data_IF_107775850247
#
_entry.id   IF_107775850247
#
_cell.length_a   1.000
_cell.length_b   1.000
_cell.length_c   1.000
_cell.angle_alpha   90.00
_cell.angle_beta   90.00
_cell.angle_gamma   90.00
#
_symmetry.space_group_name_H-M   'P 1'
#
loop_
_entity.id
_entity.type
_entity.pdbx_description
1 polymer ?
#
# COMPACT_ATOMS: atom_id res chain seq x y z
N UNK A 1 19.71 -16.95 -10.59
CA UNK A 1 19.94 -15.12 -11.28
C UNK A 1 18.53 -14.14 -11.48
N UNK A 2 17.79 -13.95 -11.19
CA UNK A 2 16.48 -12.92 -10.96
C UNK A 2 17.16 -11.51 -11.94
N UNK A 3 16.32 -11.42 -12.90
CA UNK A 3 16.86 -10.46 -13.87
C UNK A 3 16.25 -8.92 -13.33
N UNK A 4 17.10 -7.81 -13.04
CA UNK A 4 16.71 -6.79 -12.40
C UNK A 4 16.00 -5.64 -13.11
N UNK A 5 14.74 -6.29 -12.51
CA UNK A 5 13.61 -5.03 -12.63
C UNK A 5 14.14 -4.21 -11.70
N UNK A 6 14.44 -2.82 -12.33
CA UNK A 6 15.34 -1.74 -12.04
C UNK A 6 15.55 -1.46 -10.37
N UNK A 7 15.97 -1.34 -9.61
CA UNK A 7 16.51 -1.31 -8.27
C UNK A 7 15.87 0.16 -8.32
N UNK A 8 14.73 0.44 -6.92
CA UNK A 8 14.36 1.69 -7.25
C UNK A 8 15.47 3.06 -6.44
N UNK A 9 16.18 1.90 -5.44
CA UNK A 9 17.38 2.47 -4.48
C UNK A 9 18.16 3.14 -5.65
N UNK A 10 18.57 2.49 -6.69
CA UNK A 10 19.68 2.92 -7.70
C UNK A 10 18.95 3.74 -8.86
N UNK A 11 17.75 4.01 -8.83
CA UNK A 11 17.17 5.00 -9.99
C UNK A 11 17.12 6.20 -8.55
N UNK A 12 16.64 6.13 -7.69
CA UNK A 12 16.56 7.54 -7.03
C UNK A 12 18.00 7.66 -7.04
N UNK A 13 19.50 7.52 -6.52
CA UNK A 13 20.58 7.63 -6.20
C UNK A 13 21.13 8.40 -7.46
N UNK A 14 20.43 8.29 -8.86
CA UNK A 14 21.00 8.49 -9.91
C UNK A 14 20.00 9.69 -10.51
N UNK A 15 19.04 10.07 -10.07
CA UNK A 15 18.04 10.76 -10.79
C UNK A 15 18.56 11.98 -10.59
N UNK A 16 18.68 12.88 -11.37
CA UNK A 16 19.37 14.58 -11.13
C UNK A 16 18.35 15.21 -10.62
N UNK A 17 17.36 14.98 -10.27
CA UNK A 17 15.82 16.08 -9.73
C UNK A 17 16.11 15.39 -8.62
N UNK A 18 16.38 14.27 -7.71
CA UNK A 18 16.54 13.98 -6.36
C UNK A 18 17.45 15.08 -5.21
N UNK A 19 18.04 15.21 -5.80
CA UNK A 19 18.79 16.48 -5.38
C UNK A 19 18.42 18.14 -5.05
N UNK A 20 17.57 18.36 -5.84
CA UNK A 20 16.81 19.77 -6.22
C UNK A 20 15.63 19.40 -4.99
N UNK A 21 14.91 18.28 -4.62
CA UNK A 21 13.68 17.90 -4.13
C UNK A 21 14.45 18.06 -2.77
N UNK A 22 15.53 16.84 -2.25
CA UNK A 22 15.56 16.54 -1.21
C UNK A 22 16.53 18.18 -0.35
N UNK A 23 16.93 18.86 -1.08
CA UNK A 23 17.12 20.26 -0.52
C UNK A 23 15.64 20.97 -0.04
N UNK A 24 15.13 20.72 -1.59
CA UNK A 24 13.67 21.71 -1.12
C UNK A 24 12.86 21.26 0.60
N UNK A 25 13.25 19.89 0.79
CA UNK A 25 12.53 19.55 2.04
C UNK A 25 13.48 19.91 3.17
N UNK A 26 13.89 20.26 3.39
CA UNK A 26 15.03 20.83 4.29
C UNK A 26 15.33 22.43 4.38
N UNK A 27 14.94 23.06 3.14
CA UNK A 27 14.48 24.22 2.33
C UNK A 27 13.30 25.03 3.61
N UNK A 28 12.25 24.33 3.30
CA UNK A 28 10.94 24.18 4.03
C UNK A 28 10.73 23.78 5.48
N UNK A 29 11.43 23.18 5.87
CA UNK A 29 11.65 22.83 7.49
C UNK A 29 11.92 24.00 8.38
N UNK A 30 13.04 24.98 7.28
CA UNK A 30 13.44 26.03 7.59
C UNK A 30 12.46 27.99 8.03
N UNK A 31 11.64 27.59 7.00
CA UNK A 31 10.67 28.20 6.39
C UNK A 31 9.59 28.57 6.21
N UNK A 32 8.83 28.14 7.53
CA UNK A 32 7.18 27.88 7.79
C UNK A 32 6.24 28.64 7.13
N UNK A 33 6.16 29.42 5.88
CA UNK A 33 5.53 30.32 5.55
C UNK A 33 5.81 30.61 3.85
N UNK A 34 6.88 30.21 3.23
CA UNK A 34 6.83 30.60 1.59
C UNK A 34 5.81 30.02 1.01
N UNK A 35 4.98 30.56 0.27
CA UNK A 35 3.84 29.79 -0.94
C UNK A 35 4.36 28.97 -1.55
N UNK A 36 3.96 27.91 -1.71
CA UNK A 36 4.69 26.76 -3.17
C UNK A 36 4.31 27.65 -4.71
N UNK A 37 5.33 28.39 -5.37
CA UNK A 37 5.48 28.85 -6.47
C UNK A 37 6.39 29.09 -7.51
N UNK A 38 6.31 27.71 -7.97
CA UNK A 38 7.17 27.49 -8.62
C UNK A 38 6.65 27.29 -10.25
N UNK A 39 6.29 28.02 -10.92
CA UNK A 39 5.22 27.06 -12.27
C UNK A 39 5.63 25.65 -12.22
N UNK A 40 4.87 24.83 -12.03
CA UNK A 40 5.55 22.99 -12.18
C UNK A 40 5.09 23.29 -13.72
N UNK A 41 6.37 22.98 -14.67
CA UNK A 41 6.43 22.29 -16.02
C UNK A 41 5.86 20.85 -15.73
N UNK A 42 5.43 20.20 -16.79
CA UNK A 42 4.65 18.93 -16.88
C UNK A 42 6.07 18.04 -16.79
N UNK A 43 7.15 18.06 -17.09
CA UNK A 43 8.57 17.74 -16.96
C UNK A 43 8.97 18.19 -15.52
N UNK A 44 8.89 18.83 -15.02
CA UNK A 44 9.06 18.80 -13.03
C UNK A 44 8.39 18.12 -12.54
N UNK A 45 6.75 18.15 -13.08
CA UNK A 45 5.81 17.29 -12.26
C UNK A 45 5.93 15.82 -12.61
N UNK A 46 6.65 15.71 -13.52
CA UNK A 46 7.06 13.70 -14.22
C UNK A 46 7.90 13.20 -12.82
N UNK A 47 9.39 14.47 -12.67
CA UNK A 47 10.44 13.87 -12.06
C UNK A 47 9.93 14.20 -10.68
N UNK A 48 9.11 15.06 -10.12
CA UNK A 48 8.89 15.38 -8.99
C UNK A 48 8.00 13.75 -8.17
N UNK A 49 7.00 13.13 -8.94
CA UNK A 49 6.43 11.85 -8.91
C UNK A 49 7.66 10.51 -8.92
N UNK A 50 8.21 10.66 -9.79
CA UNK A 50 9.02 9.25 -9.90
C UNK A 50 9.85 9.27 -8.80
N UNK A 51 10.77 10.97 -8.70
CA UNK A 51 11.42 10.81 -7.10
C UNK A 51 10.50 10.20 -6.06
N UNK A 52 9.11 11.08 -5.78
CA UNK A 52 8.63 11.14 -4.96
C UNK A 52 7.99 9.33 -4.55
N UNK A 53 7.92 8.49 -5.44
CA UNK A 53 7.43 7.50 -5.78
C UNK A 53 8.73 6.08 -5.38
N UNK A 54 9.61 6.60 -6.06
CA UNK A 54 10.93 5.59 -5.37
C UNK A 54 11.60 6.12 -4.18
N UNK A 55 10.99 7.05 -3.45
CA UNK A 55 11.69 7.80 -2.21
C UNK A 55 10.76 6.08 -1.54
N UNK A 56 9.30 6.28 -1.50
CA UNK A 56 8.13 5.54 -1.15
C UNK A 56 8.50 4.21 -1.15
N UNK A 57 8.85 3.91 -2.15
CA UNK A 57 8.90 2.31 -2.02
C UNK A 57 10.29 1.97 -1.32
N UNK A 58 11.32 2.77 -1.04
CA UNK A 58 12.61 2.28 -1.05
C UNK A 58 12.44 2.43 0.41
N UNK A 59 11.56 2.83 1.07
CA UNK A 59 11.09 3.20 2.28
C UNK A 59 10.23 1.52 3.08
N UNK A 60 9.00 1.67 2.03
CA UNK A 60 8.19 0.44 2.35
C UNK A 60 9.32 -0.85 2.12
N UNK A 61 10.30 -0.95 1.60
CA UNK A 61 10.79 -2.01 1.24
C UNK A 61 11.92 -2.43 2.11
N UNK A 62 12.60 -1.05 2.56
CA UNK A 62 13.03 -1.40 4.03
C UNK A 62 12.12 -1.58 5.39
N UNK A 63 10.93 -1.49 5.26
CA UNK A 63 10.07 -1.43 6.44
C UNK A 63 9.29 -2.45 6.30
N UNK A 64 8.85 -2.87 5.38
CA UNK A 64 7.31 -3.46 5.65
C UNK A 64 7.95 -4.68 4.46
N UNK A 65 8.02 -4.83 3.65
CA UNK A 65 8.30 -5.76 2.49
C UNK A 65 9.62 -6.44 2.15
N UNK A 66 10.39 -5.96 2.53
CA UNK A 66 12.26 -6.44 2.52
C UNK A 66 12.33 -6.67 0.62
N UNK A 67 13.84 -7.56 0.84
CA UNK A 67 14.69 -7.23 1.24
C UNK A 67 15.25 -6.30 0.85
N UNK A 68 16.39 -5.75 2.26
CA UNK A 68 16.95 -3.86 2.03
C UNK A 68 17.28 -4.08 0.96
N UNK A 69 17.26 -3.00 0.29
CA UNK A 69 18.48 -2.55 -1.01
C UNK A 69 19.69 -2.87 -0.76
N UNK A 70 20.48 -2.56 -1.87
CA UNK A 70 21.98 -2.52 -1.57
C UNK A 70 22.71 -1.42 -1.68
N UNK A 71 23.52 -2.13 -0.87
CA UNK A 71 24.32 -0.85 0.31
C UNK A 71 24.67 0.53 -0.38
N UNK A 72 25.08 0.48 -1.98
CA UNK A 72 26.00 1.62 -2.12
C UNK A 72 24.99 2.44 -2.88
N UNK A 73 23.96 2.11 -3.14
CA UNK A 73 22.83 3.87 -3.42
C UNK A 73 22.66 3.72 -2.51
N UNK A 74 21.96 3.25 -1.49
CA UNK A 74 21.52 3.67 -0.11
C UNK A 74 22.56 4.39 0.69
N UNK A 75 23.91 4.88 0.49
CA UNK A 75 24.79 4.88 0.89
C UNK A 75 25.39 6.33 -0.08
N UNK A 76 24.82 6.49 -1.45
CA UNK A 76 24.88 7.52 -2.50
C UNK A 76 23.51 8.30 -1.62
N UNK A 77 22.66 7.83 -1.82
CA UNK A 77 21.54 8.13 -0.80
C UNK A 77 21.58 9.05 -0.19
N UNK A 78 21.95 8.46 1.38
CA UNK A 78 22.08 8.93 2.64
C UNK A 78 22.92 10.14 2.32
N UNK A 79 24.56 10.34 1.36
CA UNK A 79 25.12 11.25 1.38
C UNK A 79 24.24 12.51 0.76
N UNK A 80 23.57 12.17 0.00
CA UNK A 80 22.68 13.73 -0.65
C UNK A 80 21.60 14.41 0.26
N UNK A 81 21.40 13.28 0.95
CA UNK A 81 20.04 13.69 2.63
C UNK A 81 21.01 14.97 2.78
N UNK A 82 22.56 14.27 3.70
CA UNK A 82 23.69 14.95 4.69
C UNK A 82 23.91 15.85 3.59
N UNK A 83 24.14 15.92 2.91
CA UNK A 83 24.80 17.58 2.44
C UNK A 83 23.23 18.68 1.99
N UNK A 84 22.40 17.97 1.76
CA UNK A 84 21.18 18.94 1.62
C UNK A 84 20.96 19.80 2.92
N UNK A 85 20.63 18.98 4.30
CA UNK A 85 20.56 19.05 5.78
C UNK A 85 21.30 19.59 6.24
N UNK A 86 23.18 19.28 6.39
CA UNK A 86 23.98 20.43 6.25
C UNK A 86 24.00 21.81 6.13
N UNK A 87 23.97 21.78 4.46
CA UNK A 87 23.67 23.48 3.69
C UNK A 87 22.68 24.00 4.20
N UNK A 88 21.63 23.93 5.17
CA UNK A 88 20.78 24.44 5.81
C UNK A 88 20.89 24.60 7.49
N UNK A 89 21.48 23.13 7.80
CA UNK A 89 22.16 23.77 9.10
C UNK A 89 22.88 24.12 9.96
N UNK A 90 23.74 24.51 8.86
CA UNK A 90 24.84 25.55 9.05
C UNK A 90 24.27 27.17 10.00
N UNK A 91 23.36 27.33 9.57
CA UNK A 91 23.11 28.61 10.84
C UNK A 91 22.31 28.44 11.94
N UNK A 92 22.37 27.34 12.58
CA UNK A 92 22.29 26.95 14.29
C UNK A 92 23.07 26.36 14.83
N UNK A 93 23.77 26.42 15.54
CA UNK A 93 24.17 25.73 17.00
C UNK A 93 25.88 24.79 16.51
N UNK A 94 27.04 25.70 16.49
CA UNK A 94 28.30 24.65 16.86
C UNK A 94 28.47 24.72 18.43
N UNK A 95 28.03 23.47 19.02
CA UNK A 95 28.19 22.58 19.92
C UNK A 95 28.56 21.08 19.49
N UNK A 96 29.77 20.94 20.32
CA UNK A 96 30.40 19.44 20.19
C UNK A 96 29.34 18.38 20.55
N UNK A 97 28.55 17.52 19.70
CA UNK A 97 27.64 16.60 19.90
C UNK A 97 28.11 15.31 19.69
N UNK A 98 28.43 14.48 20.81
CA UNK A 98 28.87 13.21 20.37
C UNK A 98 28.00 12.44 19.42
N UNK A 99 26.95 12.73 19.19
CA UNK A 99 25.79 12.25 17.88
C UNK A 99 26.18 12.58 17.00
N UNK A 100 26.59 11.21 16.18
CA UNK A 100 26.48 11.56 14.53
C UNK A 100 26.01 12.43 13.32
N UNK A 101 26.10 13.56 12.55
CA UNK A 101 25.02 14.53 11.59
C UNK A 101 23.93 13.51 11.52
N UNK A 102 23.88 12.26 10.98
CA UNK A 102 23.39 11.42 10.32
C UNK A 102 21.93 11.02 11.58
N UNK A 103 22.33 10.97 12.72
CA UNK A 103 21.43 10.96 13.90
C UNK A 103 20.51 11.83 13.96
N UNK A 104 21.02 13.19 14.19
CA UNK A 104 20.66 14.85 14.08
C UNK A 104 19.68 15.18 13.22
N UNK A 105 20.06 14.89 11.72
CA UNK A 105 19.52 14.78 10.98
C UNK A 105 17.59 13.80 11.06
N UNK A 106 17.77 12.49 11.37
CA UNK A 106 17.08 11.53 11.39
C UNK A 106 16.10 12.28 12.59
N UNK A 107 16.41 12.68 13.75
CA UNK A 107 15.78 13.39 14.52
C UNK A 107 14.67 14.46 14.08
N UNK A 108 15.28 15.25 13.40
CA UNK A 108 14.26 16.38 12.55
C UNK A 108 13.74 15.88 11.77
N UNK A 109 13.89 14.65 11.08
CA UNK A 109 13.06 13.93 10.22
C UNK A 109 11.32 13.42 11.32
N UNK A 110 12.34 13.27 12.87
CA UNK A 110 10.66 12.73 13.08
C UNK A 110 10.37 13.50 13.54
N UNK A 111 10.47 14.68 14.01
CA UNK A 111 9.91 16.29 14.12
C UNK A 111 8.82 16.99 13.13
N UNK A 112 9.73 16.46 11.62
CA UNK A 112 8.85 17.30 10.61
C UNK A 112 8.03 16.25 10.39
N UNK A 113 7.64 14.60 11.08
CA UNK A 113 6.26 14.13 10.78
C UNK A 113 5.57 14.29 12.18
N UNK A 114 6.10 15.03 12.92
CA UNK A 114 5.06 15.36 14.35
C UNK A 114 3.71 15.69 13.99
N UNK A 115 2.50 15.46 14.61
CA UNK A 115 1.13 15.64 14.10
C UNK A 115 0.40 15.52 15.26
N UNK A 116 -0.83 16.55 15.37
CA UNK A 116 -1.31 16.36 16.66
C UNK A 116 -1.02 16.16 18.27
N UNK A 117 0.41 16.79 18.30
CA UNK A 117 1.39 16.26 19.42
C UNK A 117 2.01 14.87 19.32
N UNK A 118 2.06 14.37 18.50
CA UNK A 118 2.53 12.34 18.41
C UNK A 118 3.69 12.09 17.82
N UNK A 119 4.13 12.57 17.93
CA UNK A 119 5.64 11.86 16.65
C UNK A 119 6.14 10.14 15.88
N UNK A 120 6.55 10.15 15.35
CA UNK A 120 6.58 8.48 14.90
C UNK A 120 7.96 7.84 15.71
N UNK A 121 7.35 6.51 15.64
CA UNK A 121 8.79 5.92 16.72
C UNK A 121 10.07 5.97 15.81
N UNK A 122 11.02 7.00 16.97
CA UNK A 122 12.47 7.15 16.66
C UNK A 122 13.75 6.39 16.21
N UNK A 123 13.50 5.26 15.65
CA UNK A 123 14.06 4.27 15.48
C UNK A 123 13.77 3.80 13.82
N UNK A 124 12.59 4.30 13.37
CA UNK A 124 12.40 4.01 12.34
C UNK A 124 13.27 3.87 11.35
N UNK A 125 14.04 2.77 10.41
CA UNK A 125 14.98 3.25 9.77
C UNK A 125 14.61 3.98 8.20
N UNK A 126 15.99 4.72 7.82
CA UNK A 126 15.66 5.56 6.67
C UNK A 126 14.71 6.49 6.34
N UNK A 127 14.31 7.29 7.58
CA UNK A 127 12.72 8.03 7.62
C UNK A 127 12.81 9.05 6.46
N UNK A 128 14.26 9.63 6.71
CA UNK A 128 14.26 10.95 5.77
C UNK A 128 13.44 10.44 4.10
N UNK A 129 13.38 8.97 3.94
CA UNK A 129 12.86 8.81 2.57
C UNK A 129 11.69 9.01 2.44
N UNK A 130 10.57 8.67 3.79
CA UNK A 130 9.39 8.79 3.94
C UNK A 130 8.73 10.56 3.76
N UNK A 131 9.79 11.30 4.43
CA UNK A 131 9.91 12.57 4.60
C UNK A 131 9.69 13.48 3.47
N UNK A 132 10.81 12.78 2.24
CA UNK A 132 10.57 13.45 1.35
C UNK A 132 9.80 13.18 0.44
N UNK A 133 9.44 11.42 0.27
CA UNK A 133 8.10 11.49 -0.21
C UNK A 133 6.71 12.14 -0.15
N UNK A 134 6.70 12.17 1.37
CA UNK A 134 5.36 13.34 1.99
C UNK A 134 5.59 14.74 1.55
N UNK A 135 6.74 15.25 1.96
CA UNK A 135 7.08 16.70 1.26
C UNK A 135 6.56 17.12 -0.10
N UNK A 136 7.07 16.21 -1.28
CA UNK A 136 6.58 15.55 -2.50
C UNK A 136 5.15 15.50 -2.77
N UNK A 137 4.43 14.78 -2.55
CA UNK A 137 3.03 14.36 -2.82
C UNK A 137 2.00 15.68 -1.91
N UNK A 138 2.61 16.16 -0.76
CA UNK A 138 2.01 17.38 0.12
C UNK A 138 2.17 19.00 -0.20
N UNK A 139 3.15 18.88 -0.44
CA UNK A 139 4.17 20.33 -0.54
C UNK A 139 4.44 21.05 -2.02
N UNK A 140 5.20 19.83 -2.15
CA UNK A 140 6.05 20.69 -3.91
C UNK A 140 4.66 20.44 -4.64
N UNK A 141 3.45 19.03 -4.67
CA UNK A 141 2.53 18.46 -5.84
C UNK A 141 1.27 19.12 -5.28
N UNK A 142 1.05 19.84 -4.57
CA UNK A 142 -0.32 20.51 -3.65
C UNK A 142 -0.97 21.05 -4.11
N UNK A 143 -0.88 21.83 -5.33
CA UNK A 143 -1.64 22.16 -6.96
C UNK A 143 -1.09 21.53 -7.76
N UNK A 144 -1.48 20.65 -8.44
CA UNK A 144 -1.03 20.05 -9.78
C UNK A 144 -1.95 20.66 -10.88
N UNK A 145 -1.09 20.92 -12.35
CA UNK A 145 -1.86 21.47 -12.93
C UNK A 145 -2.89 19.84 -13.51
N UNK A 146 -2.03 18.91 -13.65
CA UNK A 146 -2.65 17.43 -13.96
C UNK A 146 -2.91 16.80 -13.35
N UNK A 147 -3.45 15.87 -12.28
CA UNK A 147 -3.78 14.41 -11.81
C UNK A 147 -2.52 13.34 -12.18
N UNK A 148 -3.37 12.95 -13.58
CA UNK A 148 -2.23 11.94 -14.39
C UNK A 148 -0.93 11.75 -14.61
N UNK A 149 0.03 11.26 -13.91
CA UNK A 149 1.05 11.08 -14.92
C UNK A 149 1.32 10.16 -15.33
N UNK A 150 2.56 9.70 -16.57
CA UNK A 150 2.96 8.62 -17.18
C UNK A 150 4.24 8.87 -17.01
N UNK A 151 4.59 7.95 -15.88
CA UNK A 151 6.53 7.67 -15.61
C UNK A 151 6.98 6.51 -16.80
N UNK A 152 7.91 7.23 -17.35
CA UNK A 152 9.06 6.12 -18.38
C UNK A 152 9.23 4.92 -17.40
N UNK A 153 8.29 3.49 -18.61
CA UNK A 153 8.65 2.20 -18.40
C UNK A 153 8.17 1.49 -19.13
N UNK A 154 8.84 -0.36 -19.12
CA UNK A 154 8.56 -0.97 -20.39
C UNK A 154 6.69 -1.26 -19.83
N UNK A 155 6.27 -1.08 -18.97
CA UNK A 155 4.57 -1.02 -18.81
C UNK A 155 4.44 0.59 -18.28
N UNK A 156 3.79 1.64 -19.40
CA UNK A 156 3.84 2.79 -19.15
C UNK A 156 2.65 3.24 -17.99
N UNK A 157 3.01 2.71 -16.98
CA UNK A 157 1.68 2.96 -15.54
C UNK A 157 1.38 4.60 -15.59
N UNK A 158 0.19 4.15 -15.64
CA UNK A 158 -0.84 5.68 -15.11
C UNK A 158 -0.40 6.16 -13.59
N UNK A 159 0.22 6.83 -13.00
CA UNK A 159 0.16 7.26 -11.53
C UNK A 159 -0.73 8.36 -11.34
N UNK A 160 -1.53 8.70 -10.19
CA UNK A 160 -2.14 9.29 -9.94
C UNK A 160 -1.55 10.54 -8.65
N UNK A 161 -1.83 11.20 -8.93
CA UNK A 161 -0.87 12.19 -7.72
C UNK A 161 -1.49 12.20 -6.69
N UNK A 162 -3.14 12.52 -6.92
CA UNK A 162 -4.08 12.72 -5.61
C UNK A 162 -4.31 11.01 -4.89
N UNK A 163 -4.13 10.02 -5.49
CA UNK A 163 -3.78 9.03 -5.07
C UNK A 163 -2.88 8.50 -4.32
N UNK A 164 -1.74 8.64 -4.72
CA UNK A 164 -0.49 8.56 -4.44
C UNK A 164 -0.13 9.03 -2.71
N UNK A 165 -0.87 10.52 -3.07
CA UNK A 165 -0.91 11.41 -1.68
C UNK A 165 -2.21 10.97 -0.57
N UNK A 166 -3.04 10.32 -1.27
CA UNK A 166 -4.09 9.45 -0.03
C UNK A 166 -2.97 8.34 0.66
N UNK A 167 -2.50 7.48 -0.62
CA UNK A 167 -1.31 6.68 0.72
C UNK A 167 -0.39 6.70 1.25
N UNK A 168 0.21 8.19 1.00
CA UNK A 168 1.75 9.00 1.71
C UNK A 168 0.60 9.34 2.97
N UNK A 169 -0.72 10.09 3.34
CA UNK A 169 -1.24 10.53 5.02
C UNK A 169 -1.69 9.09 5.02
N UNK A 170 -2.06 8.01 4.68
CA UNK A 170 -2.37 6.40 5.16
C UNK A 170 -1.35 6.04 5.83
N UNK A 171 -0.01 6.07 5.45
CA UNK A 171 1.43 5.57 5.57
C UNK A 171 1.52 6.61 6.83
N UNK A 172 1.65 7.78 6.98
CA UNK A 172 1.98 8.78 8.41
C UNK A 172 0.99 8.22 9.37
N UNK A 173 0.08 8.12 8.64
CA UNK A 173 -1.34 7.39 10.45
C UNK A 173 -0.24 6.62 10.94
N UNK A 174 0.16 5.09 9.92
CA UNK A 174 0.57 3.75 10.41
C UNK A 174 1.58 4.49 10.87
N UNK A 175 2.48 4.58 10.54
CA UNK A 175 3.68 4.95 10.90
C UNK A 175 3.94 5.73 12.55
N UNK A 176 2.42 6.30 13.06
CA UNK A 176 2.40 6.85 14.26
C UNK A 176 1.12 5.60 15.54
N UNK A 177 -0.05 5.55 14.78
CA UNK A 177 -0.68 4.85 15.29
C UNK A 177 -0.12 3.14 15.52
N UNK A 178 0.86 2.89 14.48
CA UNK A 178 0.97 1.23 14.76
C UNK A 178 2.83 1.16 14.32
N UNK A 179 3.19 1.48 15.48
CA UNK A 179 4.61 1.19 15.93
C UNK A 179 5.40 -0.06 15.43
N UNK A 180 4.47 -0.97 15.89
CA UNK A 180 5.07 -2.33 15.02
C UNK A 180 3.91 -2.61 13.40
N UNK A 181 5.09 -2.60 12.71
CA UNK A 181 4.74 -2.41 11.12
C UNK A 181 4.61 -4.05 10.93
N UNK A 182 4.73 -4.91 12.03
CA UNK A 182 4.53 -6.84 11.49
C UNK A 182 3.48 -7.09 12.43
N UNK A 183 2.05 -6.90 12.49
CA UNK A 183 1.00 -7.49 12.93
C UNK A 183 -0.48 -7.17 12.66
N UNK A 184 -1.52 -7.79 12.80
CA UNK A 184 -2.49 -8.01 12.25
C UNK A 184 -3.49 -6.51 12.79
N UNK A 185 -3.67 -6.20 11.56
CA UNK A 185 -4.82 -5.13 11.18
C UNK A 185 -5.81 -4.93 12.59
N UNK A 186 -6.56 -6.31 13.12
CA UNK A 186 -7.79 -6.19 13.67
C UNK A 186 -7.30 -6.27 15.01
N UNK A 187 -6.06 -6.24 15.37
CA UNK A 187 -5.50 -6.22 17.30
C UNK A 187 -5.42 -4.97 17.92
N UNK A 188 -4.94 -3.98 16.82
CA UNK A 188 -4.74 -2.70 16.69
C UNK A 188 -5.47 -1.32 16.81
N UNK A 189 -6.17 -1.64 16.68
CA UNK A 189 -7.87 -0.70 16.33
C UNK A 189 -8.39 -0.26 17.77
N UNK A 190 -7.86 -1.22 19.04
CA UNK A 190 -8.40 -0.86 20.16
C UNK A 190 -7.03 0.30 20.91
N UNK A 191 -5.89 0.37 20.29
CA UNK A 191 -4.90 1.60 20.62
C UNK A 191 -5.66 2.72 20.76
N UNK A 192 -5.74 3.36 21.36
CA UNK A 192 -6.71 4.74 21.05
C UNK A 192 -5.44 6.06 20.62
N UNK A 193 -4.50 5.83 19.69
CA UNK A 193 -3.93 7.00 18.97
C UNK A 193 -4.91 7.87 18.12
N UNK A 194 -5.70 8.64 19.00
CA UNK A 194 -6.55 9.53 17.92
C UNK A 194 -5.95 10.83 17.48
N UNK A 195 -5.84 10.42 16.00
CA UNK A 195 -4.71 11.55 14.51
C UNK A 195 -5.86 12.09 14.26
N UNK A 196 -6.58 13.16 14.57
CA UNK A 196 -7.62 13.54 13.92
C UNK A 196 -7.84 14.39 12.99
N UNK A 197 -5.93 15.12 12.50
CA UNK A 197 -5.23 15.39 11.30
C UNK A 197 -5.65 15.25 10.80
N UNK A 198 -4.94 13.98 10.65
CA UNK A 198 -4.62 13.31 9.61
C UNK A 198 -5.64 12.03 9.62
N UNK A 199 -6.73 11.78 9.76
CA UNK A 199 -8.30 11.24 9.73
C UNK A 199 -8.85 11.85 9.11
N UNK A 200 -8.97 13.37 8.80
CA UNK A 200 -9.42 14.50 8.35
C UNK A 200 -8.70 14.52 6.41
N UNK A 201 -7.39 14.76 6.82
CA UNK A 201 -6.60 14.33 5.37
C UNK A 201 -6.83 13.18 4.86
N UNK A 202 -6.94 12.28 5.30
CA UNK A 202 -7.14 10.56 4.60
C UNK A 202 -8.30 10.37 4.42
N UNK A 203 -9.77 11.22 4.83
CA UNK A 203 -11.16 11.27 4.74
C UNK A 203 -11.36 12.02 3.03
N UNK A 204 -10.72 13.12 3.54
CA UNK A 204 -10.88 14.41 2.48
C UNK A 204 -9.79 13.79 0.57
N UNK A 205 -8.79 13.48 1.27
CA UNK A 205 -7.80 12.37 0.13
C UNK A 205 -8.87 11.28 -0.99
N UNK A 206 -9.62 10.52 0.05
CA UNK A 206 -10.25 9.32 -0.52
C UNK A 206 -11.83 10.58 -1.11
N UNK A 207 -11.95 11.35 -0.55
CA UNK A 207 -13.20 11.84 -1.55
C UNK A 207 -12.41 12.49 -2.92
N UNK A 208 -11.43 12.90 -2.66
CA UNK A 208 -10.59 14.08 -3.72
C UNK A 208 -10.21 12.54 -4.86
N UNK A 209 -9.82 11.51 -4.66
CA UNK A 209 -9.60 10.61 -5.55
C UNK A 209 -11.11 9.54 -5.72
N UNK A 210 -11.92 9.74 -5.22
CA UNK A 210 -13.44 9.00 -5.55
C UNK A 210 -13.33 10.07 -6.87
N UNK A 211 -13.94 10.87 -6.76
CA UNK A 211 -14.12 12.01 -7.63
C UNK A 211 -13.51 12.07 -8.83
N UNK A 212 -12.09 11.59 -8.75
CA UNK A 212 -11.18 11.47 -9.75
C UNK A 212 -11.66 10.21 -11.20
N UNK A 213 -11.32 8.84 -10.02
CA UNK A 213 -11.31 7.86 -10.76
C UNK A 213 -12.74 7.46 -11.16
N UNK A 214 -14.11 7.78 -10.35
CA UNK A 214 -15.13 7.05 -10.35
C UNK A 214 -16.50 8.54 -11.15
N UNK A 215 -15.74 9.43 -11.60
CA UNK A 215 -16.22 10.24 -12.92
C UNK A 215 -16.28 9.56 -13.97
N UNK A 216 -17.48 9.75 -14.63
CA UNK A 216 -18.00 9.20 -15.93
C UNK A 216 -18.02 9.89 -16.94
N UNK A 217 -17.11 10.99 -16.51
CA UNK A 217 -17.17 12.37 -17.31
C UNK A 217 -16.42 12.09 -18.90
N UNK A 218 -17.54 11.68 -19.74
CA UNK A 218 -17.15 11.21 -21.30
C UNK A 218 -16.44 12.05 -22.11
N UNK A 219 -16.26 13.71 -21.43
CA UNK A 219 -15.29 14.91 -22.33
C UNK A 219 -13.90 14.59 -21.03
N UNK A 220 -13.46 14.10 -20.12
CA UNK A 220 -12.10 14.32 -19.40
C UNK A 220 -11.44 13.81 -20.09
N UNK A 221 -10.10 14.69 -21.07
CA UNK A 221 -8.91 14.16 -21.82
C UNK A 221 -8.22 13.79 -21.22
N UNK A 222 -8.54 13.25 -19.99
CA UNK A 222 -7.64 12.04 -19.16
C UNK A 222 -8.20 10.34 -19.40
N UNK A 223 -7.77 9.91 -19.99
CA UNK A 223 -8.04 8.77 -20.52
C UNK A 223 -8.62 7.45 -19.35
N UNK A 224 -9.93 7.25 -19.44
CA UNK A 224 -10.75 7.04 -18.31
C UNK A 224 -9.73 5.73 -17.60
N UNK A 225 -9.97 5.60 -16.44
CA UNK A 225 -9.64 4.51 -15.30
C UNK A 225 -10.12 3.17 -15.52
N UNK A 226 -9.53 2.01 -15.96
CA UNK A 226 -9.98 0.72 -16.02
C UNK A 226 -11.03 0.56 -14.83
N UNK A 227 -11.56 -0.80 -14.84
CA UNK A 227 -12.24 -1.54 -13.88
C UNK A 227 -11.69 -1.83 -13.10
N UNK A 228 -10.52 -2.71 -12.59
CA UNK A 228 -9.95 -2.80 -12.14
C UNK A 228 -9.18 -1.85 -11.55
N UNK A 229 -8.95 -0.92 -11.61
CA UNK A 229 -8.22 0.30 -11.27
C UNK A 229 -9.34 1.35 -10.42
N UNK A 230 -10.60 1.01 -10.57
CA UNK A 230 -11.67 1.34 -10.02
C UNK A 230 -11.72 0.68 -8.98
N UNK A 231 -11.90 -0.54 -9.23
CA UNK A 231 -11.74 -1.57 -7.50
C UNK A 231 -10.84 -1.97 -7.10
N UNK A 232 -9.35 -2.06 -7.44
CA UNK A 232 -8.40 -1.22 -6.71
C UNK A 232 -8.91 -0.38 -5.45
N UNK A 233 -9.06 0.85 -6.02
CA UNK A 233 -9.30 2.05 -5.10
C UNK A 233 -10.54 1.80 -4.49
N UNK A 234 -11.87 0.89 -4.83
CA UNK A 234 -12.72 0.63 -3.74
C UNK A 234 -12.47 0.02 -2.55
N UNK A 235 -11.10 -0.89 -3.06
CA UNK A 235 -10.50 -1.93 -1.55
C UNK A 235 -9.82 -1.07 -0.92
N UNK A 236 -9.00 -0.35 -1.28
CA UNK A 236 -8.08 0.34 -0.96
C UNK A 236 -8.67 1.57 0.01
N UNK A 237 -9.78 2.38 -0.66
CA UNK A 237 -10.41 3.21 0.65
C UNK A 237 -11.59 2.42 1.35
N UNK A 238 -11.47 1.27 1.23
CA UNK A 238 -12.62 0.07 2.73
C UNK A 238 -11.82 0.04 3.49
N UNK A 239 -10.49 -0.67 3.31
CA UNK A 239 -9.42 -0.68 3.86
C UNK A 239 -9.17 0.33 4.57
N UNK A 240 -8.83 1.71 4.28
CA UNK A 240 -8.70 3.11 4.85
C UNK A 240 -9.78 3.43 6.19
N UNK A 241 -11.35 3.02 5.50
CA UNK A 241 -12.17 3.14 6.30
C UNK A 241 -11.87 2.03 7.78
N UNK A 242 -11.59 1.22 7.34
CA UNK A 242 -11.07 0.20 8.40
C UNK A 242 -10.15 0.45 9.63
N UNK A 243 -9.09 1.09 8.54
CA UNK A 243 -8.48 1.26 9.83
C UNK A 243 -8.56 2.74 10.38
N UNK A 244 -9.00 3.54 10.28
CA UNK A 244 -10.14 5.05 10.94
C UNK A 244 -11.15 4.22 12.18
N UNK A 245 -11.47 3.01 11.81
CA UNK A 245 -12.44 2.62 12.60
C UNK A 245 -14.20 2.69 11.87
N UNK A 246 -14.40 2.89 10.90
CA UNK A 246 -15.69 3.60 10.22
C UNK A 246 -16.12 2.22 9.30
N UNK A 247 -16.61 1.05 9.87
CA UNK A 247 -16.61 -0.39 9.54
C UNK A 247 -17.90 -0.09 8.80
N UNK A 248 -19.02 1.11 8.34
CA UNK A 248 -20.05 0.69 7.84
C UNK A 248 -19.80 1.39 6.77
N UNK A 249 -18.60 2.11 6.47
CA UNK A 249 -18.56 2.73 5.11
C UNK A 249 -17.55 2.16 4.72
N UNK A 250 -16.67 0.71 4.88
CA UNK A 250 -15.98 0.01 4.51
C UNK A 250 -16.66 -1.05 3.84
N UNK A 251 -18.07 -1.50 4.48
CA UNK A 251 -19.03 -2.13 4.14
C UNK A 251 -19.42 -1.69 2.40
N UNK A 252 -19.75 -0.48 2.77
CA UNK A 252 -20.44 0.27 1.50
C UNK A 252 -19.40 -0.12 0.17
N UNK A 253 -18.70 0.53 0.53
CA UNK A 253 -17.03 0.38 -0.77
C UNK A 253 -17.01 -1.02 -0.96
N UNK A 254 -16.79 -2.49 -0.37
CA UNK A 254 -16.76 -3.52 -0.64
C UNK A 254 -17.76 -3.76 -1.72
N UNK A 255 -19.47 -3.88 -1.25
CA UNK A 255 -20.25 -4.11 -1.92
C UNK A 255 -20.14 -3.19 -3.27
N UNK A 256 -19.63 -1.82 -3.32
CA UNK A 256 -19.74 -1.50 -4.32
C UNK A 256 -18.70 -2.06 -5.26
N UNK A 257 -17.75 -2.53 -5.01
CA UNK A 257 -16.08 -3.00 -5.60
C UNK A 257 -16.73 -4.21 -6.29
N UNK A 258 -17.45 -5.31 -5.33
CA UNK A 258 -18.17 -6.56 -5.70
C UNK A 258 -18.95 -6.26 -6.76
N UNK A 259 -19.78 -5.29 -6.81
CA UNK A 259 -21.31 -5.04 -8.02
C UNK A 259 -20.29 -4.80 -9.25
N UNK A 260 -19.04 -3.66 -9.23
CA UNK A 260 -18.42 -3.12 -10.40
C UNK A 260 -17.53 -4.84 -11.11
N UNK A 261 -17.42 -5.86 -10.25
CA UNK A 261 -16.24 -6.43 -10.63
C UNK A 261 -17.22 -7.77 -10.54
N UNK A 262 -18.79 -7.63 -10.65
CA UNK A 262 -19.09 -8.99 -10.35
C UNK A 262 -19.00 -10.00 -9.60
N UNK A 263 -18.31 -10.25 -8.21
CA UNK A 263 -17.58 -11.13 -7.76
C UNK A 263 -18.81 -11.65 -6.74
N UNK A 264 -19.25 -12.23 -6.53
CA UNK A 264 -20.48 -13.01 -5.45
C UNK A 264 -19.28 -13.49 -4.28
N UNK A 265 -19.72 -12.85 -2.90
CA UNK A 265 -18.96 -13.99 -1.80
C UNK A 265 -19.89 -14.18 -0.91
N UNK A 266 -19.73 -14.67 -0.08
CA UNK A 266 -21.08 -15.38 0.77
C UNK A 266 -20.01 -15.41 2.11
N UNK A 267 -20.26 -15.22 3.57
CA UNK A 267 -19.63 -15.31 4.69
C UNK A 267 -20.22 -16.42 5.44
N UNK A 268 -19.79 -17.60 5.83
CA UNK A 268 -20.61 -18.44 6.51
C UNK A 268 -19.75 -19.22 7.39
N UNK A 269 -20.47 -20.03 8.04
CA UNK A 269 -19.77 -20.96 9.31
C UNK A 269 -20.13 -22.10 8.97
N UNK A 270 -18.96 -23.19 9.27
CA UNK A 270 -18.72 -24.63 8.96
C UNK A 270 -18.43 -25.35 10.28
N UNK A 271 -18.54 -26.39 10.45
CA UNK A 271 -17.80 -27.18 11.97
C UNK A 271 -16.64 -27.66 10.75
N UNK A 272 -15.72 -27.55 11.68
CA UNK A 272 -14.06 -28.20 10.87
C UNK A 272 -13.55 -27.91 12.08
N UNK A 273 -12.11 -29.19 11.74
CA UNK A 273 -11.14 -29.75 12.73
C UNK A 273 -9.84 -28.58 11.70
N UNK A 274 -9.07 -28.66 12.78
CA UNK A 274 -7.94 -27.55 12.39
C UNK A 274 -6.49 -28.91 12.69
N UNK A 275 -6.69 -30.01 13.91
CA UNK A 275 -5.38 -30.95 13.84
C UNK A 275 -6.02 -31.65 13.68
N UNK A 276 -4.70 -32.81 14.08
CA UNK A 276 -5.06 -34.40 13.31
C UNK A 276 -5.52 -34.93 14.45
N UNK A 277 -5.27 -34.10 16.22
CA UNK A 277 -5.58 -35.33 17.63
C UNK A 277 -6.78 -34.55 17.62
N UNK A 278 -7.57 -33.50 17.08
CA UNK A 278 -8.83 -32.69 17.41
C UNK A 278 -10.16 -33.79 17.23
N UNK A 279 -10.87 -34.15 18.33
CA UNK A 279 -11.73 -35.10 18.26
C UNK A 279 -13.31 -34.28 18.08
N UNK A 280 -13.61 -32.90 18.43
CA UNK A 280 -14.68 -32.52 17.99
C UNK A 280 -14.33 -31.42 16.92
N UNK A 281 -15.54 -30.95 16.49
CA UNK A 281 -15.48 -30.15 15.25
C UNK A 281 -15.91 -28.75 15.78
N UNK A 282 -14.99 -27.91 15.40
CA UNK A 282 -15.50 -26.33 15.80
C UNK A 282 -15.75 -25.70 15.07
N UNK A 283 -16.76 -24.51 15.23
CA UNK A 283 -17.57 -23.68 14.10
C UNK A 283 -15.98 -23.03 13.65
N UNK A 284 -15.42 -22.64 12.41
CA UNK A 284 -14.97 -21.96 11.88
C UNK A 284 -15.35 -21.26 10.79
N UNK A 285 -14.91 -19.96 10.32
CA UNK A 285 -15.17 -18.62 9.23
C UNK A 285 -15.22 -19.38 8.22
N UNK A 286 -15.86 -19.18 6.75
CA UNK A 286 -15.74 -20.21 5.99
C UNK A 286 -16.07 -18.32 4.61
N UNK A 287 -15.37 -18.56 3.71
CA UNK A 287 -15.52 -17.13 3.05
C UNK A 287 -15.56 -18.43 1.40
N UNK A 288 -16.62 -18.30 1.11
CA UNK A 288 -17.28 -18.57 -0.03
C UNK A 288 -17.08 -17.40 -1.22
N UNK A 289 -16.63 -17.51 -2.43
CA UNK A 289 -15.80 -16.83 -3.30
C UNK A 289 -16.13 -17.17 -4.60
N UNK A 290 -16.67 -16.37 -5.57
CA UNK A 290 -17.14 -16.92 -7.38
C UNK A 290 -16.39 -15.81 -7.79
N UNK A 291 -15.77 -15.74 -8.96
CA UNK A 291 -15.84 -14.27 -9.61
C UNK A 291 -15.98 -14.72 -10.58
N UNK A 292 -16.80 -14.07 -11.67
CA UNK A 292 -17.49 -14.49 -12.75
C UNK A 292 -16.03 -14.40 -14.15
N UNK A 293 -16.44 -15.56 -14.41
CA UNK A 293 -15.13 -15.85 -15.89
C UNK A 293 -15.42 -14.95 -16.59
N UNK A 294 -14.42 -13.69 -17.08
CA UNK A 294 -14.27 -13.03 -17.55
C UNK A 294 -13.96 -13.52 -19.30
N UNK A 295 -14.52 -13.87 -19.98
CA UNK A 295 -14.74 -14.25 -21.36
C UNK A 295 -13.25 -13.32 -22.13
N UNK A 296 -12.17 -13.95 -21.98
CA UNK A 296 -11.10 -13.39 -22.42
C UNK A 296 -10.25 -14.46 -23.37
N UNK A 297 -11.28 -15.14 -23.54
CA UNK A 297 -10.82 -16.79 -24.66
C UNK A 297 -10.40 -16.23 -25.63
N UNK A 298 -9.45 -16.12 -26.28
CA UNK A 298 -8.83 -16.35 -27.83
C UNK A 298 -8.64 -17.94 -27.44
N UNK A 299 -9.00 -19.17 -28.36
CA UNK A 299 -8.89 -20.23 -28.09
C UNK A 299 -7.78 -20.40 -29.07
N UNK A 300 -6.42 -20.51 -28.66
CA UNK A 300 -5.57 -20.98 -29.45
C UNK A 300 -4.63 -21.88 -28.76
N UNK A 301 -4.16 -22.70 -28.54
CA UNK A 301 -3.09 -23.47 -27.86
C UNK A 301 -3.18 -24.41 -26.71
N UNK A 302 -3.21 -25.87 -26.41
CA UNK A 302 -2.98 -26.22 -25.13
C UNK A 302 -1.22 -26.38 -24.93
N UNK A 303 -1.07 -26.40 -23.76
CA UNK A 303 -0.33 -26.30 -22.94
C UNK A 303 0.98 -25.47 -22.82
N UNK A 304 1.11 -24.35 -21.73
CA UNK A 304 1.98 -23.73 -21.02
C UNK A 304 1.16 -23.15 -19.74
N UNK A 305 -0.04 -22.92 -19.39
CA UNK A 305 -0.61 -21.89 -18.26
C UNK A 305 -0.65 -22.61 -16.98
N UNK A 306 -0.12 -23.43 -16.35
CA UNK A 306 0.23 -24.22 -14.76
C UNK A 306 1.05 -23.28 -14.17
N UNK A 307 1.90 -22.79 -14.80
CA UNK A 307 3.53 -22.14 -14.19
C UNK A 307 3.01 -20.67 -13.54
N UNK A 308 2.23 -20.02 -13.68
CA UNK A 308 1.66 -18.84 -12.93
C UNK A 308 0.95 -18.88 -11.55
N UNK A 309 0.43 -20.65 -11.38
CA UNK A 309 -0.40 -19.99 -10.21
C UNK A 309 1.01 -20.74 -9.11
N UNK A 310 0.66 -19.61 -7.79
CA UNK A 310 1.50 -19.77 -6.86
C UNK A 310 1.48 -21.49 -5.77
N UNK A 311 2.35 -22.13 -5.99
CA UNK A 311 2.22 -23.41 -5.24
C UNK A 311 1.92 -23.40 -4.08
N UNK A 312 1.01 -23.76 -3.78
CA UNK A 312 0.60 -23.94 -2.23
C UNK A 312 1.26 -24.46 -1.12
N UNK A 313 1.85 -23.79 -0.23
CA UNK A 313 2.99 -23.89 0.21
C UNK A 313 2.49 -25.29 1.39
N UNK A 314 2.77 -26.60 1.59
CA UNK A 314 2.68 -27.12 2.37
C UNK A 314 3.42 -27.16 3.55
N UNK A 315 1.90 -27.26 4.48
CA UNK A 315 2.72 -26.90 6.31
C UNK A 315 3.30 -28.13 6.93
N UNK A 316 3.82 -29.56 6.71
CA UNK A 316 3.93 -30.32 6.78
C UNK A 316 4.10 -30.40 8.44
N UNK A 317 3.02 -30.32 8.83
CA UNK A 317 3.03 -30.30 10.68
C UNK A 317 2.53 -31.78 11.39
N UNK A 318 3.39 -32.19 12.23
CA UNK A 318 2.94 -33.22 12.72
C UNK A 318 1.54 -33.20 13.68
N UNK A 319 0.70 -32.08 13.85
CA UNK A 319 -0.06 -31.89 14.67
C UNK A 319 -1.13 -31.28 14.26
N UNK A 320 -1.00 -30.47 13.03
CA UNK A 320 -2.09 -29.55 12.18
C UNK A 320 -2.45 -30.57 10.96
N UNK A 321 -3.19 -30.16 10.55
CA UNK A 321 -4.21 -30.82 9.02
C UNK A 321 -3.52 -30.19 8.05
N UNK A 322 -3.18 -30.48 6.97
CA UNK A 322 -2.94 -29.66 5.54
C UNK A 322 -4.00 -28.34 5.20
N UNK A 323 -5.69 -29.37 5.32
CA UNK A 323 -6.31 -28.37 5.01
C UNK A 323 -7.42 -28.59 6.18
N UNK A 324 -7.96 -27.60 6.54
CA UNK A 324 -8.85 -27.94 7.13
C UNK A 324 -10.49 -28.66 6.76
N UNK A 325 -10.59 -29.85 7.61
CA UNK A 325 -11.65 -30.96 7.19
C UNK A 325 -12.73 -30.60 7.90
N UNK A 326 -13.73 -30.22 6.95
CA UNK A 326 -15.34 -29.64 7.14
C UNK A 326 -15.91 -30.68 7.20
N UNK A 327 -16.99 -31.11 8.45
CA UNK A 327 -18.17 -31.60 8.42
C UNK A 327 -19.14 -31.47 6.92
N UNK A 328 -19.83 -32.30 6.71
CA UNK A 328 -20.45 -32.21 5.42
C UNK A 328 -21.80 -31.37 6.50
N UNK A 329 -22.30 -30.33 6.20
CA UNK A 329 -24.41 -30.14 6.71
C UNK A 329 -24.91 -30.26 5.88
N UNK A 330 -25.72 -31.08 6.09
CA UNK A 330 -27.36 -30.63 5.01
C UNK A 330 -27.94 -29.86 5.51
N UNK A 331 -27.80 -28.70 5.65
CA UNK A 331 -29.57 -28.16 6.25
C UNK A 331 -29.61 -26.65 5.01
N UNK A 332 -30.63 -26.46 4.84
CA UNK A 332 -31.02 -25.73 4.14
C UNK A 332 -32.29 -24.45 5.19
N UNK A 333 -31.46 -22.99 4.49
CA UNK A 333 -32.00 -22.09 5.14
C UNK A 333 -31.02 -20.72 5.03
N UNK A 334 -31.26 -20.43 3.42
CA UNK A 334 -30.99 -18.84 3.13
C UNK A 334 -30.71 -19.40 0.99
N UNK A 335 -31.81 -19.46 0.81
CA UNK A 335 -31.87 -20.25 -0.79
C UNK A 335 -31.79 -19.64 -2.03
N UNK A 336 -31.50 -18.08 -2.04
CA UNK A 336 -31.57 -17.70 -2.97
C UNK A 336 -30.08 -17.04 -3.71
N UNK A 337 -29.21 -16.22 -2.52
CA UNK A 337 -27.94 -16.13 -3.22
C UNK A 337 -26.96 -17.66 -2.71
N UNK A 338 -27.32 -18.58 -2.16
CA UNK A 338 -26.29 -19.30 -1.67
C UNK A 338 -26.76 -20.93 -3.17
N UNK A 339 -27.35 -20.60 -3.33
CA UNK A 339 -27.74 -22.01 -4.45
C UNK A 339 -26.89 -21.36 -5.75
N UNK A 340 -26.36 -20.46 -5.83
CA UNK A 340 -25.53 -20.46 -6.78
C UNK A 340 -23.63 -20.37 -6.35
N UNK A 341 -23.83 -20.36 -5.22
CA UNK A 341 -22.23 -20.60 -4.44
C UNK A 341 -21.94 -21.62 -3.61
N UNK A 342 -23.34 -22.63 -3.20
CA UNK A 342 -23.50 -24.24 -3.11
C UNK A 342 -22.86 -25.06 -3.85
N UNK A 343 -22.91 -25.06 -4.74
CA UNK A 343 -22.30 -25.62 -5.84
C UNK A 343 -20.87 -25.82 -5.35
N UNK A 344 -20.04 -24.70 -5.18
CA UNK A 344 -19.03 -25.15 -4.60
C UNK A 344 -18.98 -24.93 -2.81
N UNK A 345 -18.98 -26.64 -3.23
CA UNK A 345 -17.94 -27.30 -1.78
C UNK A 345 -17.33 -26.70 -0.99
N UNK A 346 -16.39 -26.74 0.37
CA UNK A 346 -14.92 -26.24 0.89
C UNK A 346 -14.29 -27.48 -0.32
N UNK A 347 -13.16 -26.97 -0.89
CA UNK A 347 -12.75 -28.03 -2.25
C UNK A 347 -12.57 -29.11 -1.48
N UNK A 348 -13.18 -29.76 -2.59
CA UNK A 348 -12.72 -31.74 -2.67
C UNK A 348 -11.76 -31.88 -3.55
N UNK A 349 -10.45 -31.66 -3.60
CA UNK A 349 -9.28 -31.94 -4.86
C UNK A 349 -8.63 -33.17 -3.77
N UNK A 350 -10.09 -34.46 -3.79
CA UNK A 350 -9.12 -35.52 -3.73
C UNK A 350 -8.21 -35.70 -5.10
N UNK A 351 -6.80 -35.18 -5.21
CA UNK A 351 -5.86 -36.16 -6.02
C UNK A 351 -5.56 -37.59 -5.26
N UNK A 352 -6.12 -38.67 -5.54
CA UNK A 352 -5.55 -40.23 -5.89
C UNK A 352 -4.46 -39.79 -6.77
N UNK A 353 -3.24 -40.52 -7.03
CA UNK A 353 -2.55 -40.95 -8.21
C UNK A 353 -1.98 -42.12 -6.65
N UNK A 354 -2.84 -43.00 -7.16
CA UNK A 354 -2.07 -44.40 -6.86
C UNK A 354 -1.01 -44.32 -7.74
N UNK A 355 0.07 -44.89 -7.11
CA UNK A 355 1.08 -45.43 -7.34
C UNK A 355 1.18 -46.78 -7.43
N UNK A 356 1.50 -47.29 -8.49
CA UNK A 356 1.29 -49.03 -8.96
C UNK A 356 3.12 -48.87 -9.32
#
# INVERSE_FOLDING_TARGET
>A
MASTLHDAATQLAANPAAQALIQELFEHASHAHIAPNLAQTAEYTRDAVEVGIAALNIFLQINVTGPVPSRQPMADIESQFLMAWESTSQATTSFPSAVTPMTRMRRDCVRLLEIDGVSPYSHIPSLELFCLARHIFTKTLSTPADDVVQLPGPDAQKHSISWTRLRVHVWHYKLIAQPSLGGSTFTKSSNWIELPSLATQITDSMDAVRSRILSDDVWADGGNWSIHDKVQFLLEAANNNILLGRSDKAKELVEEATRMNNFLYALSGALGKRTKFQEKSISQLVVLALSQETETVTPAGDDEEDDTKPQALQLNDDTLLEEIQFTKEQNGGEAKTLSRLQTLSPPKRFYHSQLA
#
